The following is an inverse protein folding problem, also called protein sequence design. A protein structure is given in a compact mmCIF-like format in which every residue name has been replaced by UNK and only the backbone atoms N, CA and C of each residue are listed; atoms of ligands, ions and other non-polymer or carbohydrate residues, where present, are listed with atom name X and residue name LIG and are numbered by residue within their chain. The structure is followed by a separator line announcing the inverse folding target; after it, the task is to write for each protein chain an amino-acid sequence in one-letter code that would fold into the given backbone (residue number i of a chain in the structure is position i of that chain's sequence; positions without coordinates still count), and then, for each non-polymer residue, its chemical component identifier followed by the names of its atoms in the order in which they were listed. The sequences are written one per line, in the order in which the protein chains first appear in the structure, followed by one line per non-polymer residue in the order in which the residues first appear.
data_IF_388399082589
#
_entry.id   IF_388399082589
#
_cell.length_a   1.000
_cell.length_b   1.000
_cell.length_c   1.000
_cell.angle_alpha   90.00
_cell.angle_beta   90.00
_cell.angle_gamma   90.00
#
_symmetry.space_group_name_H-M   'P 1'
#
loop_
_entity.id
_entity.type
_entity.pdbx_description
1 polymer ?
#
# COMPACT_ATOMS: atom_id res chain seq x y z
N UNK A 1 56.29 -56.47 42.60
CA UNK A 1 57.05 -55.84 42.13
C UNK A 1 55.99 -54.63 41.37
N UNK A 2 55.97 -53.66 42.11
CA UNK A 2 54.51 -52.47 42.34
C UNK A 2 55.01 -51.72 40.61
N UNK A 3 54.27 -51.18 40.13
CA UNK A 3 53.67 -50.11 39.37
C UNK A 3 52.86 -49.40 39.53
N UNK A 4 53.02 -48.45 40.52
CA UNK A 4 52.34 -47.31 40.11
C UNK A 4 51.57 -46.60 39.00
N UNK A 5 50.03 -46.14 38.87
CA UNK A 5 49.71 -45.74 37.72
C UNK A 5 49.40 -44.20 38.01
N UNK A 6 49.34 -42.99 37.74
CA UNK A 6 49.29 -41.78 37.91
C UNK A 6 47.93 -41.32 36.90
N UNK A 7 46.86 -41.29 37.79
CA UNK A 7 45.99 -40.14 37.26
C UNK A 7 46.12 -38.88 37.15
N UNK A 8 45.33 -38.90 35.26
CA UNK A 8 45.11 -37.10 34.96
C UNK A 8 43.77 -36.56 35.37
N UNK A 9 43.95 -35.25 35.91
CA UNK A 9 43.29 -34.56 36.54
C UNK A 9 42.52 -34.21 34.94
N UNK A 10 40.74 -33.75 35.01
CA UNK A 10 40.21 -33.39 33.88
C UNK A 10 40.09 -31.90 34.57
N UNK A 11 40.39 -31.16 33.76
CA UNK A 11 40.39 -29.95 33.78
C UNK A 11 38.80 -30.00 33.09
N UNK A 12 37.59 -29.62 33.38
CA UNK A 12 36.26 -28.86 33.26
C UNK A 12 36.81 -27.03 32.77
N UNK A 13 36.89 -27.18 31.30
CA UNK A 13 36.55 -25.83 31.07
C UNK A 13 35.05 -25.51 30.98
N UNK A 14 34.30 -24.62 31.65
CA UNK A 14 33.41 -24.10 31.31
C UNK A 14 33.52 -22.97 30.79
N UNK A 15 32.86 -23.37 29.36
CA UNK A 15 32.66 -21.93 28.31
C UNK A 15 31.62 -21.37 29.08
N UNK A 16 31.51 -19.98 29.03
CA UNK A 16 30.36 -19.14 29.40
C UNK A 16 30.00 -18.55 28.17
N UNK A 17 29.23 -19.02 27.36
CA UNK A 17 28.43 -18.48 26.61
C UNK A 17 27.49 -17.47 26.84
N UNK A 18 28.44 -15.95 26.74
CA UNK A 18 27.65 -14.59 27.02
C UNK A 18 26.99 -14.35 25.55
N UNK A 19 25.53 -14.41 25.85
CA UNK A 19 24.41 -14.38 25.10
C UNK A 19 24.14 -12.52 24.91
N UNK A 20 25.02 -12.05 23.83
CA UNK A 20 24.75 -10.66 23.10
C UNK A 20 23.04 -10.84 23.28
N UNK A 21 22.22 -10.44 24.08
CA UNK A 21 21.08 -9.68 23.57
C UNK A 21 21.32 -8.67 22.70
N UNK A 22 21.74 -8.39 21.66
CA UNK A 22 21.30 -7.13 21.18
C UNK A 22 20.11 -6.62 20.77
N UNK A 23 19.42 -5.72 22.20
CA UNK A 23 18.36 -4.63 22.03
C UNK A 23 18.24 -4.22 20.42
N UNK A 24 17.15 -4.99 19.58
CA UNK A 24 16.91 -4.35 18.51
C UNK A 24 16.49 -2.48 18.56
N UNK A 25 17.49 -2.03 18.01
CA UNK A 25 17.22 -0.01 17.84
C UNK A 25 15.61 -0.02 18.11
N UNK A 26 15.37 1.19 18.29
CA UNK A 26 13.64 1.43 18.67
C UNK A 26 13.63 2.06 16.94
N UNK A 27 12.56 1.54 16.22
CA UNK A 27 11.74 1.66 14.84
C UNK A 27 11.83 3.04 14.47
N UNK A 28 11.96 4.08 15.58
CA UNK A 28 11.60 5.46 15.18
C UNK A 28 12.68 6.30 14.87
N UNK A 29 13.56 5.96 14.56
CA UNK A 29 15.38 6.66 13.55
C UNK A 29 15.55 5.88 12.52
N UNK A 30 15.17 5.11 11.73
CA UNK A 30 15.43 4.80 10.25
C UNK A 30 14.97 5.64 9.46
N UNK A 31 16.28 6.47 8.90
CA UNK A 31 16.09 7.52 8.27
C UNK A 31 14.90 7.32 6.94
N UNK A 32 13.62 7.46 6.89
CA UNK A 32 12.80 6.95 5.50
C UNK A 32 13.59 7.25 4.85
N UNK A 33 13.95 6.45 3.80
CA UNK A 33 14.01 5.88 2.44
C UNK A 33 13.56 7.17 1.31
N UNK A 34 13.99 7.43 0.96
CA UNK A 34 13.65 8.60 -0.20
C UNK A 34 12.58 8.14 -1.04
N UNK A 35 11.45 8.10 -0.91
CA UNK A 35 10.37 7.48 -2.06
C UNK A 35 9.52 6.41 -1.35
N UNK A 36 9.64 6.26 -0.24
CA UNK A 36 8.39 5.61 0.40
C UNK A 36 7.50 6.29 0.83
N UNK A 37 6.16 5.83 0.96
CA UNK A 37 5.06 6.88 1.16
C UNK A 37 5.09 6.68 2.61
N UNK A 38 5.08 7.35 3.39
CA UNK A 38 4.78 7.77 4.91
C UNK A 38 3.56 6.34 5.30
N UNK A 39 2.36 6.73 4.34
CA UNK A 39 1.13 5.98 4.44
C UNK A 39 0.54 5.55 3.50
N UNK A 40 0.26 5.06 3.40
CA UNK A 40 -0.57 4.26 1.95
C UNK A 40 -2.46 3.84 3.19
N UNK A 41 -3.23 4.22 1.97
CA UNK A 41 -4.99 3.92 1.68
C UNK A 41 -5.26 2.90 0.73
N UNK A 42 -5.05 2.37 0.63
CA UNK A 42 -5.72 1.34 -0.71
C UNK A 42 -7.30 1.91 -0.56
N UNK A 43 -7.52 2.09 -2.24
CA UNK A 43 -8.88 2.27 -2.51
C UNK A 43 -9.84 0.82 -2.45
N UNK A 44 -10.88 1.37 -2.09
CA UNK A 44 -11.88 0.40 -1.78
C UNK A 44 -12.88 0.06 -2.82
N UNK A 45 -12.97 -1.05 -2.93
CA UNK A 45 -14.31 -1.12 -3.72
C UNK A 45 -15.53 -1.89 -3.26
N UNK A 46 -16.70 -1.83 -4.11
CA UNK A 46 -17.99 -2.51 -3.40
C UNK A 46 -19.04 -2.04 -2.46
N UNK A 47 -18.25 -0.72 -2.24
CA UNK A 47 -18.64 0.04 -0.96
C UNK A 47 -19.98 0.62 -0.75
N UNK A 48 -20.97 0.89 -1.98
CA UNK A 48 -22.11 0.75 -2.27
C UNK A 48 -23.05 -0.49 -2.61
N UNK A 49 -22.13 -2.06 -1.92
CA UNK A 49 -23.01 -2.71 -2.04
C UNK A 49 -23.03 -4.04 -3.29
N UNK A 50 -23.87 -4.66 -3.13
CA UNK A 50 -23.67 -5.84 -4.22
C UNK A 50 -24.00 -5.94 -5.08
N UNK A 51 -25.38 -4.78 -5.28
CA UNK A 51 -26.26 -4.62 -6.39
C UNK A 51 -25.53 -3.91 -7.26
N UNK A 52 -24.85 -2.78 -7.37
CA UNK A 52 -23.85 -2.20 -7.75
C UNK A 52 -22.63 -2.39 -8.45
N UNK A 53 -21.98 -1.80 -9.37
CA UNK A 53 -20.21 -2.00 -9.71
C UNK A 53 -19.78 -1.61 -8.80
N UNK A 54 -18.39 -2.53 -8.62
CA UNK A 54 -17.39 -2.23 -7.80
C UNK A 54 -17.19 -1.26 -7.35
N UNK A 55 -16.96 0.07 -8.43
CA UNK A 55 -16.94 1.50 -8.81
C UNK A 55 -17.55 1.80 -9.62
N UNK A 56 -18.73 2.50 -9.09
CA UNK A 56 -20.12 3.07 -9.54
C UNK A 56 -20.15 4.57 -10.55
N UNK A 57 -19.20 5.10 -10.15
CA UNK A 57 -19.18 6.43 -11.43
C UNK A 57 -17.96 6.44 -12.18
N UNK A 58 -17.98 6.84 -13.47
CA UNK A 58 -16.83 6.81 -14.37
C UNK A 58 -16.50 8.25 -14.36
N UNK A 59 -15.81 8.65 -13.96
CA UNK A 59 -15.08 10.10 -14.27
C UNK A 59 -14.30 10.52 -15.75
N UNK A 60 -14.08 11.85 -15.77
CA UNK A 60 -13.21 11.87 -16.77
C UNK A 60 -11.83 13.16 -15.98
N UNK A 61 -10.72 13.44 -16.09
CA UNK A 61 -10.05 14.23 -15.32
C UNK A 61 -9.98 15.35 -15.91
N UNK A 62 -9.89 15.81 -15.08
CA UNK A 62 -10.16 17.69 -15.72
C UNK A 62 -8.93 18.09 -16.79
N UNK A 63 -8.93 19.08 -17.87
CA UNK A 63 -7.87 19.48 -18.76
C UNK A 63 -6.50 19.64 -18.67
N UNK A 64 -6.38 19.98 -17.10
CA UNK A 64 -4.96 19.83 -16.45
C UNK A 64 -4.30 19.16 -16.07
N UNK A 65 -4.84 17.43 -15.69
CA UNK A 65 -4.88 16.39 -15.49
C UNK A 65 -4.82 16.69 -13.50
N UNK A 66 -3.92 15.39 -12.85
CA UNK A 66 -3.85 15.53 -12.03
C UNK A 66 -3.06 14.70 -10.97
N UNK A 67 -2.81 15.55 -10.03
CA UNK A 67 -1.89 14.15 -9.13
C UNK A 67 -2.46 13.23 -8.39
N UNK A 68 -1.98 11.88 -8.26
CA UNK A 68 -2.36 10.80 -7.47
C UNK A 68 -1.40 10.25 -6.74
N UNK A 69 -2.26 10.49 -5.26
CA UNK A 69 -1.52 9.73 -3.96
C UNK A 69 -2.04 8.75 -3.65
N UNK A 70 -0.75 8.44 -2.74
CA UNK A 70 -0.98 6.84 -1.95
C UNK A 70 -2.04 6.87 -0.73
N UNK A 71 -2.20 8.10 -0.42
CA UNK A 71 -3.31 8.17 0.05
C UNK A 71 -4.37 9.56 0.41
N UNK A 72 -5.92 9.50 0.94
CA UNK A 72 -6.24 10.90 0.58
C UNK A 72 -5.20 11.96 1.71
N UNK A 73 -5.11 13.34 1.06
CA UNK A 73 -4.31 14.61 1.64
C UNK A 73 -2.92 15.23 1.08
N UNK A 74 -2.89 16.51 1.16
CA UNK A 74 -2.07 17.43 0.36
C UNK A 74 -0.28 16.70 0.49
N UNK A 75 -0.21 16.32 1.77
CA UNK A 75 1.58 15.94 2.46
C UNK A 75 1.41 14.61 2.13
N UNK A 76 0.37 14.05 1.17
CA UNK A 76 1.29 12.33 1.00
C UNK A 76 1.85 12.59 -0.37
N UNK A 77 2.53 11.17 -0.46
CA UNK A 77 3.22 11.18 -2.02
C UNK A 77 2.55 10.74 -2.98
N UNK A 78 2.83 11.82 -4.13
CA UNK A 78 2.59 11.27 -5.25
C UNK A 78 3.25 10.46 -5.98
N UNK A 79 1.77 9.54 -5.75
CA UNK A 79 2.09 7.93 -6.80
C UNK A 79 2.12 8.21 -8.48
N UNK A 80 1.29 8.88 -8.84
CA UNK A 80 1.15 8.78 -9.94
C UNK A 80 1.04 9.95 -10.79
N UNK A 81 0.90 10.66 -11.79
CA UNK A 81 0.02 11.64 -12.56
C UNK A 81 -0.94 11.10 -14.12
N UNK A 82 -2.12 11.90 -13.72
CA UNK A 82 -2.89 11.23 -14.78
C UNK A 82 -3.51 12.35 -15.59
N UNK A 83 -3.34 12.60 -17.32
CA UNK A 83 -3.67 13.63 -17.88
C UNK A 83 -4.81 14.15 -17.69
N UNK A 84 -5.17 14.86 -18.57
CA UNK A 84 -6.64 15.74 -18.80
C UNK A 84 -7.30 14.60 -19.76
N UNK A 85 -8.41 14.62 -19.32
CA UNK A 85 -9.57 13.94 -20.19
C UNK A 85 -9.44 12.41 -20.18
N UNK A 86 -8.62 11.86 -19.30
CA UNK A 86 -8.64 10.23 -18.83
C UNK A 86 -9.48 9.62 -18.81
N UNK A 87 -10.02 8.74 -18.69
CA UNK A 87 -11.35 8.13 -17.95
C UNK A 87 -10.87 7.45 -16.53
N UNK A 88 -11.05 7.47 -15.50
CA UNK A 88 -10.83 6.68 -14.10
C UNK A 88 -12.45 6.33 -13.35
N UNK A 89 -12.12 5.23 -13.00
CA UNK A 89 -13.56 4.63 -12.01
C UNK A 89 -13.36 5.22 -11.08
N UNK A 90 -14.47 5.88 -10.05
CA UNK A 90 -14.26 6.59 -8.68
C UNK A 90 -15.46 5.37 -8.06
N UNK A 91 -14.23 4.92 -6.60
CA UNK A 91 -15.01 3.71 -6.34
C UNK A 91 -15.20 4.13 -4.86
N UNK A 92 -14.78 5.21 -3.74
CA UNK A 92 -14.95 5.18 -3.15
C UNK A 92 -14.20 7.05 -2.84
N UNK A 93 -15.18 7.99 -1.94
CA UNK A 93 -15.12 9.05 -1.72
C UNK A 93 -14.67 9.41 -0.25
N UNK A 94 -13.99 10.35 0.16
CA UNK A 94 -14.10 10.74 1.94
C UNK A 94 -15.62 11.53 2.30
N UNK A 95 -15.58 11.66 3.45
CA UNK A 95 -17.47 11.99 3.60
C UNK A 95 -17.05 14.02 3.46
N UNK A 96 -16.37 14.47 2.79
CA UNK A 96 -16.29 16.14 2.56
C UNK A 96 -16.50 15.51 1.33
N UNK A 97 -16.20 14.63 -0.01
CA UNK A 97 -15.65 14.52 -1.62
C UNK A 97 -14.90 15.63 -1.55
N UNK A 98 -14.13 15.88 -0.37
CA UNK A 98 -12.73 16.12 -1.19
C UNK A 98 -11.45 15.18 -1.68
N UNK A 99 -11.54 14.39 -1.33
CA UNK A 99 -10.83 13.19 -2.21
C UNK A 99 -11.58 12.17 -2.41
N UNK A 100 -11.43 11.82 -3.70
CA UNK A 100 -11.80 10.31 -4.84
C UNK A 100 -10.69 9.13 -4.92
N UNK A 101 -11.18 8.15 -4.15
CA UNK A 101 -10.62 6.80 -4.28
C UNK A 101 -10.81 6.41 -5.56
N UNK A 102 -9.96 6.57 -6.46
CA UNK A 102 -9.77 5.91 -8.25
C UNK A 102 -9.63 4.59 -8.28
N UNK A 103 -9.85 4.37 -9.47
CA UNK A 103 -8.85 2.81 -10.05
C UNK A 103 -9.11 3.17 -11.64
N UNK A 104 -8.09 3.33 -12.31
CA UNK A 104 -7.26 4.07 -13.79
C UNK A 104 -6.62 2.99 -14.50
N UNK A 105 -6.79 2.65 -15.89
CA UNK A 105 -5.75 1.84 -16.39
C UNK A 105 -4.50 2.58 -16.75
N UNK A 106 -3.67 2.02 -17.15
CA UNK A 106 -2.59 2.14 -17.43
C UNK A 106 -2.51 2.98 -19.02
N UNK A 107 -2.09 3.85 -19.43
CA UNK A 107 -2.07 4.23 -20.57
C UNK A 107 -1.75 2.94 -21.71
N UNK A 108 -2.62 3.20 -22.58
CA UNK A 108 -2.78 1.49 -23.51
C UNK A 108 -3.25 0.31 -23.45
N UNK A 109 -3.84 0.49 -22.20
CA UNK A 109 -4.36 -0.98 -20.92
C UNK A 109 -5.79 -0.50 -21.68
N UNK A 110 -7.15 -1.53 -21.67
CA UNK A 110 -8.42 -1.28 -22.10
C UNK A 110 -8.58 -1.13 -20.75
N UNK A 111 -9.55 -0.31 -20.40
CA UNK A 111 -10.41 -0.03 -18.95
C UNK A 111 -11.22 -0.93 -18.88
N UNK A 112 -11.97 -2.11 -19.70
CA UNK A 112 -13.02 -3.23 -19.20
C UNK A 112 -11.82 -4.51 -18.23
N UNK A 113 -10.70 -4.19 -18.44
CA UNK A 113 -9.82 -4.77 -17.45
C UNK A 113 -9.38 -5.02 -15.97
N UNK A 114 -9.86 -3.15 -16.03
CA UNK A 114 -9.74 -3.63 -14.78
C UNK A 114 -10.65 -4.14 -13.43
N UNK A 115 -11.73 -4.47 -13.88
CA UNK A 115 -12.79 -5.50 -12.94
C UNK A 115 -13.60 -4.61 -12.36
N UNK A 116 -13.87 -3.53 -12.12
CA UNK A 116 -14.39 -2.73 -11.17
C UNK A 116 -15.76 -2.14 -12.00
N UNK A 117 -16.15 -2.42 -13.23
CA UNK A 117 -17.58 -2.24 -13.55
C UNK A 117 -18.87 -3.66 -13.14
N UNK A 118 -18.18 -4.77 -12.83
CA UNK A 118 -19.19 -6.23 -12.46
C UNK A 118 -18.53 -5.55 -10.62
N UNK A 119 -20.02 -5.80 -10.05
CA UNK A 119 -20.28 -6.41 -9.07
C UNK A 119 -19.23 -7.08 -8.06
N UNK A 120 -19.45 -6.79 -6.63
CA UNK A 120 -18.45 -7.33 -5.65
C UNK A 120 -19.26 -7.59 -4.57
N UNK A 121 -19.73 -8.86 -4.09
CA UNK A 121 -20.48 -9.39 -2.76
C UNK A 121 -19.88 -8.41 -1.65
N UNK A 122 -18.78 -7.72 -1.18
CA UNK A 122 -18.61 -7.35 0.10
C UNK A 122 -17.71 -6.73 -0.74
N UNK A 123 -16.91 -5.49 0.21
CA UNK A 123 -16.57 -4.45 0.09
C UNK A 123 -15.11 -4.93 0.62
N UNK A 124 -14.58 -4.93 -0.49
CA UNK A 124 -12.68 -4.86 -0.37
C UNK A 124 -11.54 -3.91 -0.70
N UNK A 125 -10.16 -4.03 -0.58
CA UNK A 125 -9.53 -3.36 -1.47
C UNK A 125 -9.39 -3.71 -2.66
N UNK A 126 -8.67 -3.05 -3.73
CA UNK A 126 -8.74 -3.13 -5.18
C UNK A 126 -7.00 -3.60 -5.14
N UNK A 127 -7.39 -5.30 -5.73
CA UNK A 127 -6.46 -5.89 -6.20
C UNK A 127 -6.25 -6.60 -7.19
N UNK A 128 -7.03 -5.68 -8.78
CA UNK A 128 -7.02 -6.04 -10.23
C UNK A 128 -5.61 -5.11 -10.81
N UNK A 129 -5.59 -5.82 -11.65
CA UNK A 129 -4.14 -5.38 -12.82
C UNK A 129 -4.38 -3.67 -13.22
N UNK A 130 -5.79 -3.08 -12.39
CA UNK A 130 -5.00 -1.74 -13.15
C UNK A 130 -4.69 -0.89 -11.76
N UNK A 131 -4.16 0.31 -12.12
CA UNK A 131 -3.66 1.48 -10.79
C UNK A 131 -4.57 1.63 -10.59
N UNK A 132 -4.45 2.21 -9.24
CA UNK A 132 -5.18 2.93 -7.98
C UNK A 132 -4.64 4.03 -7.18
N UNK A 133 -5.36 4.74 -6.36
CA UNK A 133 -4.81 5.65 -5.67
C UNK A 133 -6.16 6.80 -5.51
N UNK A 134 -5.65 8.18 -5.26
CA UNK A 134 -6.43 9.22 -4.48
C UNK A 134 -6.03 10.22 -5.08
N UNK A 135 -7.15 10.81 -5.68
CA UNK A 135 -7.01 12.31 -6.78
C UNK A 135 -8.09 13.34 -5.65
N UNK A 136 -7.92 14.57 -6.17
CA UNK A 136 -8.79 16.00 -5.23
C UNK A 136 -10.04 15.80 -5.59
N UNK A 137 -11.10 15.95 -5.28
CA UNK A 137 -12.24 15.44 -6.08
C UNK A 137 -13.10 16.16 -6.95
N UNK A 138 -12.04 17.91 -6.97
CA UNK A 138 -12.56 19.26 -7.71
C UNK A 138 -11.56 19.03 -9.16
N UNK A 139 -10.54 17.52 -9.39
CA UNK A 139 -9.93 17.60 -10.38
C UNK A 139 -10.67 16.74 -11.34
N UNK A 140 -11.65 16.24 -11.21
CA UNK A 140 -12.94 15.12 -12.20
C UNK A 140 -14.09 15.69 -12.74
N UNK A 141 -14.64 15.27 -13.31
CA UNK A 141 -15.87 15.71 -13.87
C UNK A 141 -16.88 14.44 -13.64
N UNK A 142 -17.31 14.54 -13.00
CA UNK A 142 -18.52 13.70 -11.96
C UNK A 142 -19.84 13.98 -13.11
#
# INVERSE_FOLDING_TARGET
MKHRLPTPLAAVLIASLAACSQAAPPADNAPALAGEPLATRAVMIGTEGPSLPACSSISRVKAGGTDVFWAPGETRAVKAKIAGGAKVSVCEATDDDAWFGIVFSAPGTDEDMCGVAKTVQNAREYQGPCRWGWIKGGTVQL
#
